data_IF_100579784354
#
_entry.id   IF_100579784354
#
_cell.length_a   1.000
_cell.length_b   1.000
_cell.length_c   1.000
_cell.angle_alpha   90.00
_cell.angle_beta   90.00
_cell.angle_gamma   90.00
#
_symmetry.space_group_name_H-M   'P 1'
#
loop_
_entity.id
_entity.type
_entity.pdbx_description
1 polymer ?
#
# COMPACT_ATOMS: atom_id res chain seq x y z
N UNK A 1 -1.16 -29.12 28.56
CA UNK A 1 -1.07 -27.88 28.21
C UNK A 1 -0.18 -27.56 26.96
N UNK A 2 -1.18 -27.72 26.06
CA UNK A 2 -0.67 -27.84 24.14
C UNK A 2 -0.39 -26.08 23.59
N UNK A 3 1.06 -26.01 23.50
CA UNK A 3 1.56 -24.56 22.70
C UNK A 3 1.11 -25.30 21.08
N UNK A 4 0.74 -24.19 20.43
CA UNK A 4 0.70 -24.45 19.22
C UNK A 4 1.44 -23.08 18.39
N UNK A 5 2.40 -23.96 18.13
CA UNK A 5 3.32 -22.58 17.98
C UNK A 5 3.15 -22.28 16.20
N UNK A 6 2.25 -21.76 15.59
CA UNK A 6 2.13 -21.18 14.05
C UNK A 6 3.37 -20.49 13.30
N UNK A 7 3.91 -21.08 12.41
CA UNK A 7 5.24 -20.05 11.88
C UNK A 7 4.45 -19.80 10.57
N UNK A 8 3.84 -18.74 9.67
CA UNK A 8 4.11 -17.97 9.15
C UNK A 8 4.62 -17.84 8.25
N UNK A 9 5.03 -18.64 7.14
CA UNK A 9 6.39 -18.25 6.13
C UNK A 9 5.76 -16.70 5.59
N UNK A 10 6.63 -15.72 5.98
CA UNK A 10 5.95 -14.09 5.47
C UNK A 10 6.94 -14.44 4.25
N UNK A 11 6.55 -14.48 3.40
CA UNK A 11 7.30 -14.41 2.09
C UNK A 11 7.71 -12.81 1.62
N UNK A 12 9.05 -12.95 1.23
CA UNK A 12 9.23 -11.55 0.73
C UNK A 12 8.65 -10.99 -0.40
N UNK A 13 7.81 -9.85 -0.66
CA UNK A 13 7.53 -9.56 -1.52
C UNK A 13 8.11 -8.34 -2.34
N UNK A 14 8.23 -8.27 -3.31
CA UNK A 14 8.67 -7.02 -4.37
C UNK A 14 7.79 -6.76 -5.50
N UNK A 15 7.84 -5.99 -5.65
CA UNK A 15 7.08 -5.16 -6.80
C UNK A 15 7.42 -4.51 -7.46
N UNK A 16 7.83 -4.25 -9.17
CA UNK A 16 8.75 -3.43 -9.82
C UNK A 16 7.77 -2.70 -11.00
N UNK A 17 6.10 -3.42 -10.77
CA UNK A 17 5.05 -2.14 -11.56
C UNK A 17 5.05 -2.78 -13.53
N UNK A 18 5.95 -3.59 -13.41
CA UNK A 18 6.77 -3.87 -14.91
C UNK A 18 5.50 -3.89 -15.69
N UNK A 19 4.48 -4.53 -15.83
CA UNK A 19 2.77 -4.57 -16.55
C UNK A 19 1.61 -4.11 -16.01
N UNK A 20 0.57 -4.54 -15.53
CA UNK A 20 -0.21 -4.39 -14.90
C UNK A 20 -0.74 -4.38 -13.20
N UNK A 21 -1.86 -3.97 -12.65
CA UNK A 21 -1.57 -4.34 -10.99
C UNK A 21 -1.97 -5.57 -10.78
N UNK A 22 -0.78 -5.76 -9.89
CA UNK A 22 -0.42 -7.18 -9.17
C UNK A 22 -2.16 -7.46 -8.77
N UNK A 23 -2.17 -8.87 -8.28
CA UNK A 23 -2.92 -9.41 -7.64
C UNK A 23 -2.94 -9.01 -6.31
N UNK A 24 -3.86 -8.98 -5.56
CA UNK A 24 -3.77 -8.26 -3.75
C UNK A 24 -4.28 -7.06 -3.76
N UNK A 25 -3.60 -5.78 -4.85
CA UNK A 25 -3.48 -4.69 -4.82
C UNK A 25 -5.35 -4.08 -4.68
N UNK A 26 -5.60 -3.83 -3.35
CA UNK A 26 -7.06 -3.48 -2.89
C UNK A 26 -7.02 -2.09 -3.21
N UNK A 27 -7.68 -1.08 -4.49
CA UNK A 27 -8.20 0.38 -4.22
C UNK A 27 -9.16 0.79 -3.41
N UNK A 28 -8.83 1.77 -2.29
CA UNK A 28 -9.48 2.15 -1.29
C UNK A 28 -10.28 3.06 -1.37
N UNK A 29 -9.62 4.55 -1.88
CA UNK A 29 -9.74 5.69 -2.37
C UNK A 29 -9.04 6.18 -3.35
N UNK A 30 -9.79 6.79 -4.54
CA UNK A 30 -8.80 7.72 -5.84
C UNK A 30 -9.23 5.97 -7.16
N UNK A 31 -8.15 6.73 -7.83
CA UNK A 31 -7.83 5.55 -8.82
C UNK A 31 -6.77 5.23 -8.89
N UNK A 32 -6.05 4.36 -9.31
CA UNK A 32 -4.62 3.74 -9.81
C UNK A 32 -4.38 2.99 -10.75
N UNK A 33 -3.22 2.97 -11.37
CA UNK A 33 -3.09 2.57 -12.78
C UNK A 33 -1.45 2.47 -12.74
N UNK A 34 -1.50 1.00 -13.36
CA UNK A 34 0.19 1.33 -13.44
C UNK A 34 0.71 1.44 -14.94
N UNK A 35 1.49 2.38 -15.10
CA UNK A 35 2.33 3.42 -16.19
C UNK A 35 3.53 3.55 -15.75
N UNK A 36 4.55 3.13 -16.81
CA UNK A 36 5.83 3.35 -17.19
C UNK A 36 6.42 2.63 -15.73
N UNK A 37 5.93 1.30 -15.45
CA UNK A 37 6.78 0.70 -14.13
C UNK A 37 6.49 1.84 -13.08
N UNK A 38 5.35 1.92 -12.62
CA UNK A 38 5.19 2.81 -11.49
C UNK A 38 3.91 2.89 -11.56
N UNK A 39 3.02 2.23 -10.37
CA UNK A 39 1.94 2.52 -9.98
C UNK A 39 1.34 4.30 -9.07
N UNK A 40 0.62 4.52 -10.24
CA UNK A 40 0.27 5.89 -10.21
C UNK A 40 -1.39 6.12 -9.65
N UNK A 41 -1.37 7.32 -8.83
CA UNK A 41 -2.50 7.88 -8.89
C UNK A 41 -3.08 8.41 -9.76
N UNK A 42 -4.95 9.21 -9.97
CA UNK A 42 -4.95 9.01 -11.50
C UNK A 42 -6.15 10.12 -11.33
N UNK A 43 -7.00 10.28 -9.75
CA UNK A 43 -7.75 11.26 -9.75
C UNK A 43 -7.49 12.34 -8.54
N UNK A 44 -8.55 13.36 -8.82
CA UNK A 44 -8.29 14.19 -7.21
C UNK A 44 -9.29 14.39 -6.41
N UNK A 45 -8.94 13.46 -5.85
CA UNK A 45 -9.60 13.00 -4.74
C UNK A 45 -8.73 13.49 -3.31
N UNK A 46 -9.88 14.23 -2.66
CA UNK A 46 -9.00 14.08 -1.13
C UNK A 46 -8.63 12.87 -0.63
N UNK A 47 -7.27 12.64 -0.51
CA UNK A 47 -6.36 11.36 0.33
C UNK A 47 -6.97 9.92 -0.39
N UNK A 48 -6.02 10.18 -1.07
CA UNK A 48 -6.58 9.25 -2.07
C UNK A 48 -5.42 7.56 -1.16
N UNK A 49 -5.91 6.23 -1.89
CA UNK A 49 -5.75 4.92 -0.76
C UNK A 49 -5.43 4.04 -1.29
N UNK A 50 -4.35 3.68 -1.25
CA UNK A 50 -3.86 1.58 -2.19
C UNK A 50 -3.84 1.30 -1.35
N UNK A 51 -3.80 -0.21 -0.90
CA UNK A 51 -3.83 -0.99 0.27
C UNK A 51 -2.96 -2.57 -0.70
N UNK A 52 -2.17 -2.87 -0.13
CA UNK A 52 -1.87 -4.13 -0.19
C UNK A 52 -1.65 -5.17 1.05
N UNK A 53 -1.43 -6.65 1.11
CA UNK A 53 -0.96 -7.31 2.21
C UNK A 53 -2.18 -7.62 2.74
N UNK A 54 -1.82 -8.27 4.28
CA UNK A 54 -2.77 -8.91 5.20
C UNK A 54 -2.78 -8.13 6.44
N UNK A 55 -4.13 -7.55 6.98
CA UNK A 55 -4.47 -6.79 8.28
C UNK A 55 -3.35 -7.65 9.34
N UNK A 56 -3.66 -8.87 9.40
CA UNK A 56 -3.01 -9.93 10.26
C UNK A 56 -1.53 -9.32 10.41
N UNK A 57 -1.55 -9.03 9.83
CA UNK A 57 0.39 -8.73 9.78
C UNK A 57 0.60 -7.69 10.60
N UNK A 58 1.96 -8.02 11.61
CA UNK A 58 2.11 -6.98 12.66
C UNK A 58 3.58 -6.73 12.46
N UNK A 59 4.75 -7.80 12.14
CA UNK A 59 6.00 -7.31 11.97
C UNK A 59 6.48 -7.44 11.05
N UNK A 60 6.95 -6.48 10.18
CA UNK A 60 7.64 -6.52 8.85
C UNK A 60 8.33 -5.04 8.35
N UNK A 61 8.91 -5.76 7.47
CA UNK A 61 9.77 -4.00 7.21
C UNK A 61 9.29 -3.86 5.47
N UNK A 62 9.00 -2.98 5.30
CA UNK A 62 8.62 -1.96 4.25
C UNK A 62 9.49 -0.91 3.58
N UNK A 63 9.58 -0.99 2.44
CA UNK A 63 10.48 0.05 1.91
C UNK A 63 9.84 -0.26 0.56
N UNK A 64 9.43 1.28 -0.14
CA UNK A 64 8.80 1.86 -0.98
C UNK A 64 9.81 2.98 -1.91
N UNK A 65 10.06 3.18 -2.67
CA UNK A 65 10.53 4.36 -4.01
C UNK A 65 9.16 5.57 -4.33
N UNK A 66 9.16 6.58 -3.38
CA UNK A 66 8.11 7.27 -3.98
C UNK A 66 8.30 8.64 -4.17
N UNK A 67 8.00 8.83 -5.81
CA UNK A 67 7.54 10.14 -6.41
C UNK A 67 6.47 11.10 -6.22
N UNK A 68 6.73 12.29 -5.40
CA UNK A 68 5.70 13.24 -5.26
C UNK A 68 5.55 14.31 -6.48
N UNK A 69 4.65 13.78 -7.77
CA UNK A 69 4.45 15.09 -8.53
C UNK A 69 3.67 16.15 -8.22
N UNK A 70 3.52 16.99 -9.02
CA UNK A 70 2.85 18.49 -8.89
C UNK A 70 1.29 18.04 -8.91
N UNK A 71 1.16 17.60 -7.59
CA UNK A 71 -0.30 17.34 -7.68
C UNK A 71 -1.42 18.29 -7.40
N UNK A 72 -2.91 18.39 -7.92
CA UNK A 72 -3.20 19.51 -7.68
C UNK A 72 -3.86 19.95 -6.35
N UNK A 73 -3.64 18.88 -4.74
CA UNK A 73 -3.71 19.11 -3.62
C UNK A 73 -2.65 20.13 -3.06
N UNK A 74 -2.74 21.21 -2.49
CA UNK A 74 -1.64 22.39 -1.87
C UNK A 74 -0.65 21.70 -0.86
N UNK A 75 -0.73 20.02 -0.72
CA UNK A 75 -0.01 19.78 0.11
C UNK A 75 1.40 19.04 -0.12
N UNK A 76 1.02 18.43 -1.28
CA UNK A 76 1.18 17.39 -2.51
C UNK A 76 2.56 16.70 -1.50
N UNK A 77 1.44 15.87 -0.51
CA UNK A 77 1.52 14.95 0.58
C UNK A 77 1.29 13.54 -0.13
N UNK A 78 2.58 12.81 0.15
CA UNK A 78 2.35 11.17 -0.37
C UNK A 78 2.76 10.67 0.99
N UNK A 79 2.41 9.40 1.38
CA UNK A 79 2.36 9.25 3.19
C UNK A 79 3.01 7.10 2.51
N UNK A 80 3.26 6.37 4.03
CA UNK A 80 2.76 4.79 4.00
C UNK A 80 2.19 4.82 4.74
N UNK A 81 1.29 4.23 4.24
CA UNK A 81 0.00 3.43 5.69
C UNK A 81 0.46 2.10 6.14
N UNK A 82 0.13 1.93 7.60
CA UNK A 82 0.67 -0.04 8.14
C UNK A 82 0.05 0.20 9.29
N UNK A 83 -0.35 -1.20 9.76
CA UNK A 83 -1.04 -1.75 10.25
C UNK A 83 -2.31 -1.24 9.98
N UNK A 84 -3.12 -1.09 8.87
CA UNK A 84 -4.19 -0.68 8.73
C UNK A 84 -5.39 -1.68 8.85
N UNK A 85 -6.51 -1.26 9.33
CA UNK A 85 -7.73 -2.18 9.19
C UNK A 85 -8.18 -2.54 7.40
N UNK A 86 -9.32 -3.02 6.84
CA UNK A 86 -9.72 -3.12 5.94
C UNK A 86 -9.78 -2.36 4.79
N UNK A 87 -10.46 -0.90 5.86
CA UNK A 87 -10.81 0.24 4.78
C UNK A 87 -10.07 1.40 5.09
N UNK A 88 -8.39 1.40 5.38
CA UNK A 88 -7.83 2.48 5.75
C UNK A 88 -7.74 3.32 6.36
N UNK A 89 -8.68 3.19 7.39
CA UNK A 89 -9.18 4.54 8.45
C UNK A 89 -8.30 4.45 9.67
N UNK A 90 -8.11 3.06 10.30
CA UNK A 90 -7.08 3.05 11.37
C UNK A 90 -5.77 2.21 11.14
N UNK A 91 -4.41 3.08 11.31
CA UNK A 91 -3.37 2.36 11.40
C UNK A 91 -2.72 3.64 11.83
N UNK A 92 -1.12 3.57 11.19
CA UNK A 92 0.60 4.18 11.22
C UNK A 92 0.36 4.78 9.65
N UNK A 93 0.65 6.32 10.13
CA UNK A 93 0.83 7.03 8.73
C UNK A 93 2.46 7.25 8.97
N UNK A 94 3.17 7.66 7.97
CA UNK A 94 4.93 8.09 7.77
C UNK A 94 4.35 9.11 6.96
#
# INVERSE_FOLDING_TARGET
>A
MFLAISFATAGIWEENFDDRMPEGWKTIVGKWKVTKKTLTQITNESYCKIMFGDVAWKDYSVSVDITVGEGQHPCNCVGLLIREDQEGENGYRF
#
